data_IF_910403763132
#
_entry.id   IF_910403763132
#
_cell.length_a   1.000
_cell.length_b   1.000
_cell.length_c   1.000
_cell.angle_alpha   90.00
_cell.angle_beta   90.00
_cell.angle_gamma   90.00
#
_symmetry.space_group_name_H-M   'P 1'
#
loop_
_entity.id
_entity.type
_entity.pdbx_description
1 polymer ?
#
# COMPACT_ATOMS: atom_id res chain seq x y z
N UNK A 1 0.54 -6.63 3.92
CA UNK A 1 0.95 -6.01 5.07
C UNK A 1 0.97 -4.30 5.20
N UNK A 2 0.29 -3.54 6.17
CA UNK A 2 0.85 -2.19 6.03
C UNK A 2 2.12 -1.87 7.37
N UNK A 3 2.49 -0.93 6.93
CA UNK A 3 3.83 -0.33 7.69
C UNK A 3 3.53 1.18 7.40
N UNK A 4 3.86 1.84 8.49
CA UNK A 4 3.50 3.49 8.77
C UNK A 4 5.42 3.87 9.53
N UNK A 5 5.99 4.93 8.73
CA UNK A 5 7.14 5.07 9.53
C UNK A 5 6.78 6.06 10.05
N UNK A 6 7.10 6.31 11.54
CA UNK A 6 6.82 7.56 12.42
C UNK A 6 8.21 8.07 13.09
N UNK A 7 9.36 7.20 12.61
CA UNK A 7 10.09 7.09 13.47
C UNK A 7 11.73 6.73 13.78
N UNK A 8 11.60 5.42 13.25
CA UNK A 8 12.88 3.85 13.40
C UNK A 8 13.29 3.92 11.88
N UNK A 9 13.79 3.33 11.23
CA UNK A 9 14.79 3.23 10.32
C UNK A 9 14.04 1.54 9.83
N UNK A 10 12.98 1.73 9.43
CA UNK A 10 12.13 0.27 8.81
C UNK A 10 12.90 -0.25 8.03
N UNK A 11 14.07 -0.08 7.49
CA UNK A 11 15.06 -0.95 6.57
C UNK A 11 15.22 -2.19 7.40
N UNK A 12 15.36 -2.43 8.68
CA UNK A 12 15.45 -3.25 9.60
C UNK A 12 14.96 -4.59 9.48
N UNK A 13 13.18 -4.00 9.25
CA UNK A 13 12.13 -4.77 9.35
C UNK A 13 11.77 -5.44 8.20
N UNK A 14 12.06 -5.36 7.38
CA UNK A 14 11.96 -5.71 5.67
C UNK A 14 12.67 -7.30 5.63
N UNK A 15 13.94 -6.83 6.35
CA UNK A 15 14.80 -8.17 6.08
C UNK A 15 14.13 -9.60 7.54
N UNK A 16 13.56 -8.83 8.48
CA UNK A 16 12.42 -9.43 9.43
C UNK A 16 11.71 -10.32 8.66
N UNK A 17 10.41 -9.45 7.84
CA UNK A 17 9.32 -9.57 7.57
C UNK A 17 9.36 -10.96 5.72
N UNK A 18 10.59 -10.29 5.09
CA UNK A 18 11.19 -11.46 4.40
C UNK A 18 11.54 -13.08 5.12
N UNK A 19 12.53 -12.94 6.13
CA UNK A 19 12.30 -14.02 6.62
C UNK A 19 11.45 -14.94 7.25
N UNK A 20 10.01 -14.46 7.60
CA UNK A 20 8.95 -14.82 7.89
C UNK A 20 7.88 -14.99 6.68
N UNK A 21 8.51 -14.46 5.30
CA UNK A 21 7.41 -14.97 4.09
C UNK A 21 6.47 -13.97 3.99
N UNK A 22 6.05 -12.57 4.52
CA UNK A 22 5.15 -11.92 4.09
C UNK A 22 5.20 -11.53 2.67
N UNK A 23 4.30 -11.57 1.80
CA UNK A 23 4.00 -11.99 0.41
C UNK A 23 4.69 -10.09 -0.11
N UNK A 24 3.28 -9.11 0.74
CA UNK A 24 3.42 -7.96 0.01
C UNK A 24 3.52 -7.49 1.33
N UNK A 25 4.07 -6.32 1.36
CA UNK A 25 4.05 -4.97 2.37
C UNK A 25 3.62 -3.36 1.43
N UNK A 26 3.23 -2.88 2.26
CA UNK A 26 2.70 -1.34 1.65
C UNK A 26 3.30 -0.18 2.85
N UNK A 27 4.08 0.54 2.87
CA UNK A 27 4.82 1.62 3.39
C UNK A 27 4.93 2.46 3.34
N UNK A 28 4.40 3.49 4.23
CA UNK A 28 3.93 4.84 4.39
C UNK A 28 5.18 5.57 4.82
N UNK A 29 5.94 6.18 4.31
CA UNK A 29 7.22 6.82 4.64
C UNK A 29 6.98 8.34 5.45
N UNK A 30 5.82 8.77 5.68
CA UNK A 30 5.23 9.78 5.98
C UNK A 30 4.91 11.09 5.32
N UNK A 31 5.20 10.70 3.62
CA UNK A 31 4.78 11.65 2.38
C UNK A 31 3.87 10.56 1.50
N UNK A 32 4.82 9.44 0.84
CA UNK A 32 3.76 8.28 0.13
C UNK A 32 3.91 7.13 0.60
N UNK A 33 3.01 6.31 -0.02
CA UNK A 33 2.71 4.93 -0.18
C UNK A 33 4.04 3.93 -0.84
N UNK A 34 4.70 3.61 -0.79
CA UNK A 34 5.58 2.24 -2.08
C UNK A 34 5.27 0.73 -0.92
N UNK A 35 4.56 -0.08 -2.26
CA UNK A 35 4.49 -1.48 -2.37
C UNK A 35 5.50 -2.44 -2.68
N UNK A 36 6.13 -2.97 -1.97
CA UNK A 36 7.31 -4.09 -1.63
C UNK A 36 6.64 -5.63 -1.77
N UNK A 37 7.30 -6.33 -2.72
CA UNK A 37 6.80 -7.76 -3.33
C UNK A 37 7.67 -8.20 -2.67
N UNK A 38 7.75 -9.73 -2.28
CA UNK A 38 8.79 -10.50 -1.82
C UNK A 38 8.83 -11.27 -3.11
N UNK A 39 10.34 -10.67 -3.41
CA UNK A 39 10.85 -12.00 -4.29
C UNK A 39 11.92 -12.37 -4.09
N UNK A 40 12.35 -14.25 -4.21
CA UNK A 40 13.11 -14.90 -4.01
C UNK A 40 14.42 -14.66 -2.55
N UNK A 41 13.25 -14.41 -1.46
CA UNK A 41 13.58 -13.64 -0.39
C UNK A 41 14.12 -12.61 0.24
N UNK A 42 13.97 -11.70 -0.77
CA UNK A 42 14.32 -10.15 -0.73
C UNK A 42 13.13 -9.11 -1.15
N UNK A 43 12.98 -8.59 -0.80
CA UNK A 43 11.49 -7.10 -1.78
C UNK A 43 12.08 -6.61 -2.49
N UNK A 44 11.24 -5.98 -3.09
CA UNK A 44 11.20 -5.47 -4.80
C UNK A 44 10.23 -4.47 -4.81
N UNK A 45 10.77 -2.76 -5.12
CA UNK A 45 9.72 -2.06 -5.03
C UNK A 45 8.71 -2.46 -5.99
N UNK A 46 7.40 -2.48 -6.35
CA UNK A 46 6.58 -2.79 -7.84
C UNK A 46 5.40 -1.28 -8.13
N UNK A 47 5.07 -1.00 -9.03
CA UNK A 47 4.31 -0.11 -9.20
C UNK A 47 2.90 0.12 -8.89
N UNK A 48 2.57 -1.93 -9.05
CA UNK A 48 0.97 -2.17 -8.40
C UNK A 48 1.19 -3.11 -7.29
N UNK A 49 0.11 -3.60 -6.56
CA UNK A 49 0.07 -4.26 -6.00
C UNK A 49 -0.12 -5.95 -6.41
N UNK A 50 0.52 -6.36 -6.09
CA UNK A 50 0.06 -8.20 -6.80
C UNK A 50 -0.41 -8.88 -6.39
N UNK A 51 -1.19 -8.07 -4.81
CA UNK A 51 -2.43 -8.80 -3.76
C UNK A 51 -3.86 -8.34 -4.19
N UNK A 52 -3.87 -6.89 -4.97
CA UNK A 52 -5.33 -6.16 -5.01
C UNK A 52 -5.08 -5.22 -6.60
N UNK A 53 -4.56 -5.64 -7.64
CA UNK A 53 -4.86 -4.75 -8.83
C UNK A 53 -6.27 -4.36 -8.96
N UNK A 54 -6.06 -2.74 -9.27
CA UNK A 54 -5.11 -2.14 -10.02
C UNK A 54 -4.56 -1.12 -8.79
N UNK A 55 -4.26 -1.27 -7.90
CA UNK A 55 -3.99 -0.31 -6.28
C UNK A 55 -2.25 0.26 -6.49
N UNK A 56 -2.26 1.14 -6.62
CA UNK A 56 -0.74 1.62 -7.02
C UNK A 56 -0.68 2.24 -5.77
N UNK A 57 0.91 2.94 -5.35
CA UNK A 57 1.63 3.71 -4.37
C UNK A 57 0.99 5.16 -4.46
N UNK A 58 0.90 5.49 -5.75
CA UNK A 58 0.10 6.50 -6.07
C UNK A 58 -0.91 6.70 -5.63
N UNK A 59 -2.26 5.96 -6.18
CA UNK A 59 -3.54 5.92 -5.37
C UNK A 59 -3.39 5.56 -3.98
N UNK A 60 -3.14 4.68 -3.46
CA UNK A 60 -2.91 4.62 -2.12
C UNK A 60 -2.23 5.48 -0.78
N UNK A 61 -1.18 6.33 -1.88
CA UNK A 61 -0.97 7.86 -1.23
C UNK A 61 -1.73 8.66 -1.49
N UNK A 62 -2.48 9.31 -2.19
CA UNK A 62 -4.13 10.08 -2.48
C UNK A 62 -4.96 9.47 -1.27
N UNK A 63 -5.38 8.28 -1.50
CA UNK A 63 -6.70 7.90 -0.47
C UNK A 63 -5.89 7.60 1.08
N UNK A 64 -4.69 7.69 1.28
CA UNK A 64 -4.16 8.32 2.97
C UNK A 64 -4.10 9.84 3.04
N UNK A 65 -4.02 10.58 1.96
CA UNK A 65 -4.15 12.15 2.25
C UNK A 65 -5.64 12.54 2.34
N UNK A 66 -6.34 12.06 1.48
CA UNK A 66 -7.61 12.38 1.37
C UNK A 66 -8.42 11.67 2.98
N UNK A 67 -7.99 11.14 3.20
CA UNK A 67 -8.53 10.51 4.69
C UNK A 67 -8.30 11.65 6.07
N UNK A 68 -6.67 12.23 5.65
CA UNK A 68 -6.62 12.94 7.09
C UNK A 68 -7.75 14.40 6.72
N UNK A 69 -8.29 14.46 5.52
CA UNK A 69 -9.44 16.22 5.41
C UNK A 69 -10.51 15.44 5.54
N UNK A 70 -11.21 14.71 4.78
CA UNK A 70 -11.78 13.96 4.27
C UNK A 70 -12.92 13.26 6.09
N UNK A 71 -13.94 13.53 6.31
CA UNK A 71 -14.89 12.85 7.39
C UNK A 71 -14.70 11.10 6.94
N UNK A 72 -14.62 10.29 7.95
CA UNK A 72 -15.27 9.03 7.12
C UNK A 72 -15.88 8.21 6.42
N UNK A 73 -17.17 8.57 6.22
CA UNK A 73 -18.39 8.60 5.31
C UNK A 73 -17.88 9.32 3.61
N UNK A 74 -17.25 10.21 3.88
CA UNK A 74 -17.00 10.70 2.47
C UNK A 74 -15.84 10.23 1.86
N UNK A 75 -14.89 9.61 2.71
CA UNK A 75 -13.55 9.13 2.28
C UNK A 75 -13.97 7.70 2.17
N UNK A 76 -14.77 7.02 2.45
CA UNK A 76 -15.55 5.59 1.98
C UNK A 76 -15.94 5.88 0.61
N UNK A 77 -16.64 7.12 0.31
CA UNK A 77 -17.33 6.89 -0.60
C UNK A 77 -16.49 7.27 -1.83
N UNK A 78 -15.54 8.06 -1.66
CA UNK A 78 -14.69 8.03 -2.60
C UNK A 78 -13.67 7.14 -2.82
N UNK A 79 -13.05 5.81 -2.21
CA UNK A 79 -12.40 4.63 -1.81
C UNK A 79 -13.27 3.59 -2.73
N UNK A 80 -14.98 3.66 -2.44
CA UNK A 80 -15.63 3.01 -3.16
C UNK A 80 -15.63 3.53 -5.00
N UNK A 81 -15.74 5.13 -4.88
CA UNK A 81 -16.25 5.65 -6.03
C UNK A 81 -14.96 5.28 -7.29
N UNK A 82 -13.36 5.04 -6.82
CA UNK A 82 -12.45 4.84 -7.13
C UNK A 82 -12.28 3.28 -7.85
N UNK A 83 -12.53 2.58 -6.55
CA UNK A 83 -12.67 1.04 -7.03
C UNK A 83 -13.60 0.59 -8.05
N UNK A 84 -14.89 1.39 -7.92
CA UNK A 84 -15.94 1.21 -9.42
C UNK A 84 -15.34 1.38 -10.29
N UNK A 85 -14.17 2.46 -10.61
CA UNK A 85 -14.22 2.84 -11.80
C UNK A 85 -12.53 2.38 -12.38
N UNK A 86 -11.98 1.55 -11.85
CA UNK A 86 -10.61 0.82 -11.54
C UNK A 86 -10.41 -0.39 -11.58
N UNK A 87 -11.11 -0.97 -10.64
CA UNK A 87 -11.66 -2.70 -10.71
C UNK A 87 -11.66 -3.16 -12.04
N UNK A 88 -10.64 -4.16 -12.64
CA UNK A 88 -10.98 -5.34 -13.40
C UNK A 88 -12.12 -6.47 -12.84
N UNK A 89 -12.84 -6.43 -13.80
CA UNK A 89 -13.64 -7.63 -13.27
C UNK A 89 -12.62 -8.70 -13.14
N UNK A 90 -13.18 -9.39 -11.60
CA UNK A 90 -12.11 -10.32 -11.90
C UNK A 90 -12.68 -11.67 -12.66
N UNK A 91 -11.98 -12.03 -13.39
CA UNK A 91 -11.81 -13.02 -14.75
C UNK A 91 -12.04 -14.91 -13.38
#
# INVERSE_FOLDING_TARGET
MIEIDTTSPSLNRLSIYARIGIPEIWRHDGERVSIFVLREGKYAVVAESAVLPPLSGPVLSRSVEESRTLGSADWMREVRAWARTHASPSS
#
